data_IF_918040790844
#
_entry.id   IF_918040790844
#
_cell.length_a   1.000
_cell.length_b   1.000
_cell.length_c   1.000
_cell.angle_alpha   90.00
_cell.angle_beta   90.00
_cell.angle_gamma   90.00
#
_symmetry.space_group_name_H-M   'P 1'
#
loop_
_entity.id
_entity.type
_entity.pdbx_description
1 polymer ?
#
# COMPACT_ATOMS: atom_id res chain seq x y z
N UNK A 1 8.13 -26.02 -71.93
CA UNK A 1 8.23 -26.15 -70.47
C UNK A 1 8.27 -24.39 -70.11
N UNK A 2 6.77 -24.36 -69.31
CA UNK A 2 6.41 -23.77 -68.58
C UNK A 2 7.40 -23.40 -67.33
N UNK A 3 7.59 -22.51 -66.65
CA UNK A 3 7.79 -22.21 -65.41
C UNK A 3 6.67 -21.87 -64.42
N UNK A 4 6.97 -22.49 -63.08
CA UNK A 4 6.01 -23.05 -62.21
C UNK A 4 6.08 -21.42 -61.41
N UNK A 5 5.09 -20.14 -61.15
CA UNK A 5 5.02 -19.16 -60.24
C UNK A 5 4.76 -19.65 -58.99
N UNK A 6 5.70 -19.56 -57.77
CA UNK A 6 5.51 -20.09 -56.54
C UNK A 6 5.17 -18.69 -55.83
N UNK A 7 3.73 -18.77 -55.58
CA UNK A 7 3.19 -17.61 -54.93
C UNK A 7 3.92 -18.20 -53.21
N UNK A 8 4.23 -16.64 -52.96
CA UNK A 8 4.42 -16.43 -51.47
C UNK A 8 3.05 -15.72 -50.78
N UNK A 9 2.62 -16.55 -49.92
CA UNK A 9 1.85 -16.72 -48.78
C UNK A 9 2.38 -15.59 -47.55
N UNK A 10 1.92 -13.91 -47.88
CA UNK A 10 2.72 -13.57 -46.77
C UNK A 10 1.60 -13.85 -45.81
N UNK A 11 2.05 -14.35 -44.18
CA UNK A 11 1.01 -14.20 -43.50
C UNK A 11 1.28 -13.00 -42.78
N UNK A 12 0.33 -12.26 -42.70
CA UNK A 12 -0.30 -11.32 -41.54
C UNK A 12 -0.34 -11.52 -40.15
N UNK A 13 0.23 -11.91 -39.01
CA UNK A 13 0.25 -12.20 -37.95
C UNK A 13 -0.98 -10.90 -37.47
N UNK A 14 -2.35 -11.15 -37.41
CA UNK A 14 -3.35 -10.28 -36.26
C UNK A 14 -3.08 -10.20 -35.01
N UNK A 15 -1.78 -9.23 -34.13
CA UNK A 15 -1.71 -8.57 -33.25
C UNK A 15 -2.95 -7.88 -32.55
N UNK A 16 -3.62 -9.09 -31.63
CA UNK A 16 -4.57 -8.58 -31.40
C UNK A 16 -4.79 -6.81 -30.77
N UNK A 17 -5.82 -6.83 -30.89
CA UNK A 17 -6.17 -5.22 -30.71
C UNK A 17 -5.84 -4.77 -28.84
N UNK A 18 -5.75 -5.56 -28.32
CA UNK A 18 -5.88 -5.66 -26.81
C UNK A 18 -4.37 -5.37 -26.18
N UNK A 19 -2.85 -6.41 -27.31
CA UNK A 19 -1.96 -6.12 -26.86
C UNK A 19 -1.18 -4.51 -27.19
N UNK A 20 -1.71 -3.84 -28.06
CA UNK A 20 -1.10 -2.54 -28.60
C UNK A 20 -1.56 -1.55 -27.45
N UNK A 21 -2.63 -2.35 -26.92
CA UNK A 21 -3.74 -0.76 -25.82
C UNK A 21 -2.47 -0.86 -25.05
N UNK A 22 -2.00 -2.15 -24.18
CA UNK A 22 -1.95 -2.70 -22.92
C UNK A 22 0.13 -2.40 -23.31
N UNK A 23 0.79 -2.12 -24.59
CA UNK A 23 1.92 -1.46 -24.34
C UNK A 23 2.15 -0.13 -24.47
N UNK A 24 1.18 0.36 -25.11
CA UNK A 24 0.94 1.77 -24.33
C UNK A 24 0.73 2.46 -23.35
N UNK A 25 0.04 1.89 -22.40
CA UNK A 25 -0.22 2.09 -20.96
C UNK A 25 1.56 1.87 -20.30
N UNK A 26 2.01 0.76 -20.25
CA UNK A 26 3.38 0.39 -19.95
C UNK A 26 4.60 1.41 -20.19
N UNK A 27 4.38 1.95 -21.52
CA UNK A 27 5.12 2.98 -22.36
C UNK A 27 5.14 3.79 -21.45
N UNK A 28 3.91 4.67 -21.38
CA UNK A 28 3.29 5.84 -20.93
C UNK A 28 3.61 5.58 -19.19
N UNK A 29 3.81 4.58 -18.52
CA UNK A 29 4.16 4.45 -17.24
C UNK A 29 5.36 4.93 -17.31
N UNK A 30 6.17 3.95 -18.51
CA UNK A 30 7.99 4.61 -17.89
C UNK A 30 8.39 5.62 -18.62
N UNK A 31 7.48 6.41 -19.72
CA UNK A 31 8.13 7.57 -19.87
C UNK A 31 7.49 8.64 -18.64
N UNK A 32 6.60 8.62 -17.58
CA UNK A 32 6.54 9.32 -16.76
C UNK A 32 7.53 9.19 -15.44
N UNK A 33 8.02 7.77 -15.37
CA UNK A 33 8.79 7.11 -14.28
C UNK A 33 10.23 8.11 -14.03
N UNK A 34 10.46 8.55 -15.40
CA UNK A 34 11.68 9.46 -15.89
C UNK A 34 11.85 10.46 -15.22
N UNK A 35 11.06 11.21 -14.92
CA UNK A 35 10.73 12.38 -14.29
C UNK A 35 11.22 12.37 -12.74
N UNK A 36 10.83 11.14 -11.70
CA UNK A 36 10.98 10.94 -10.82
C UNK A 36 12.99 10.72 -10.34
N UNK A 37 13.87 10.78 -11.23
CA UNK A 37 15.47 10.94 -10.78
C UNK A 37 15.45 10.04 -10.34
N UNK A 38 14.65 8.69 -10.12
CA UNK A 38 15.31 7.90 -9.11
C UNK A 38 14.59 6.04 -9.99
N UNK A 39 14.51 5.38 -9.28
CA UNK A 39 13.95 3.96 -9.44
C UNK A 39 11.95 4.14 -9.12
N UNK A 40 11.47 3.59 -9.89
CA UNK A 40 9.91 3.66 -10.54
C UNK A 40 9.28 2.45 -10.12
N UNK A 41 8.94 1.61 -9.47
CA UNK A 41 8.32 0.14 -9.52
C UNK A 41 6.58 0.33 -9.42
N UNK A 42 5.89 -0.08 -9.94
CA UNK A 42 4.89 -0.23 -10.36
C UNK A 42 4.10 -1.77 -10.77
N UNK A 43 2.81 -1.70 -9.67
CA UNK A 43 2.19 -2.71 -10.27
C UNK A 43 0.62 -2.13 -9.93
N UNK A 44 -0.43 -2.56 -10.90
CA UNK A 44 -1.70 -2.93 -10.79
C UNK A 44 -2.66 -3.97 -10.99
N UNK A 45 -4.25 -4.05 -10.52
CA UNK A 45 -4.35 -5.31 -10.61
C UNK A 45 -6.10 -4.69 -10.99
N UNK A 46 -6.85 -5.30 -12.11
CA UNK A 46 -8.36 -5.17 -11.89
C UNK A 46 -8.58 -6.39 -12.23
N UNK A 47 -9.52 -7.30 -11.37
CA UNK A 47 -9.98 -8.80 -11.70
C UNK A 47 -10.62 -8.50 -13.16
N UNK A 48 -10.82 -9.68 -13.18
CA UNK A 48 -11.40 -10.42 -14.42
C UNK A 48 -10.80 -9.66 -15.51
N UNK A 49 -10.00 -9.03 -15.68
CA UNK A 49 -9.30 -8.41 -16.54
C UNK A 49 -7.79 -8.99 -16.92
N UNK A 50 -7.28 -8.36 -18.18
CA UNK A 50 -5.72 -8.00 -18.45
C UNK A 50 -5.04 -6.79 -18.29
N UNK A 51 -5.35 -5.92 -17.46
CA UNK A 51 -4.94 -4.97 -17.33
C UNK A 51 -3.80 -5.32 -16.63
N UNK A 52 -2.66 -4.47 -17.17
CA UNK A 52 -1.34 -4.69 -16.35
C UNK A 52 -0.25 -3.15 -17.03
N UNK A 53 0.14 -2.73 -15.44
CA UNK A 53 0.86 -1.36 -15.41
C UNK A 53 2.20 -1.74 -15.22
N UNK A 54 2.73 -3.03 -14.86
CA UNK A 54 3.98 -3.42 -14.25
C UNK A 54 5.24 -3.00 -14.91
N UNK A 55 5.71 -2.01 -13.91
CA UNK A 55 7.10 -1.66 -14.36
C UNK A 55 8.23 -1.93 -13.26
N UNK A 56 8.84 -2.96 -13.17
CA UNK A 56 9.46 -3.10 -11.95
C UNK A 56 9.26 -3.69 -11.20
N UNK A 57 7.73 -4.29 -10.91
CA UNK A 57 7.00 -4.91 -10.14
C UNK A 57 7.35 -5.47 -9.26
N UNK A 58 8.78 -6.50 -9.55
CA UNK A 58 9.72 -7.78 -8.88
C UNK A 58 10.48 -6.85 -8.18
N UNK A 59 10.89 -5.54 -8.04
CA UNK A 59 11.73 -5.20 -7.35
C UNK A 59 11.74 -4.88 -5.51
N UNK A 60 12.43 -4.57 -4.95
CA UNK A 60 11.93 -4.64 -3.67
C UNK A 60 12.12 -3.00 -2.85
N UNK A 61 11.16 -2.19 -2.77
CA UNK A 61 11.00 -0.87 -2.55
C UNK A 61 10.70 -0.81 -1.22
N UNK A 62 11.80 -0.11 -0.27
CA UNK A 62 11.32 0.44 1.13
C UNK A 62 9.75 0.72 0.96
N UNK A 63 9.26 0.04 2.44
CA UNK A 63 7.57 0.23 2.71
C UNK A 63 7.69 1.33 3.46
N UNK A 64 8.63 1.99 4.38
CA UNK A 64 8.52 2.72 5.00
C UNK A 64 7.07 3.06 5.78
N UNK A 65 6.60 4.04 6.23
CA UNK A 65 4.90 3.45 7.03
C UNK A 65 3.82 3.12 5.97
N UNK A 66 4.05 2.51 4.67
CA UNK A 66 3.03 1.53 4.07
C UNK A 66 2.42 0.38 4.75
N UNK A 67 4.08 0.01 5.45
CA UNK A 67 3.61 -1.44 6.13
C UNK A 67 2.65 -1.08 7.73
N UNK A 68 2.25 -0.03 7.96
CA UNK A 68 1.12 0.01 8.90
C UNK A 68 -0.20 -0.60 8.26
N UNK A 69 -0.69 -0.79 7.27
CA UNK A 69 -2.02 -1.49 6.49
C UNK A 69 -1.52 -2.79 6.72
N UNK A 70 -0.35 -3.63 6.42
CA UNK A 70 -0.51 -5.10 6.58
C UNK A 70 -0.49 -4.98 8.47
N UNK A 71 -0.15 -4.46 8.96
CA UNK A 71 0.62 -4.44 10.66
C UNK A 71 -1.24 -4.34 11.26
N UNK A 72 -1.94 -3.40 10.44
CA UNK A 72 -3.29 -3.73 11.10
C UNK A 72 -4.34 -4.01 10.59
N UNK A 73 -4.18 -5.15 9.73
CA UNK A 73 -4.72 -6.09 9.11
C UNK A 73 -3.98 -7.36 10.25
N UNK A 74 -3.06 -7.61 10.26
CA UNK A 74 -2.95 -8.27 11.45
C UNK A 74 -3.26 -8.20 12.68
N UNK A 75 -3.44 -7.25 13.39
CA UNK A 75 -4.02 -6.38 14.46
C UNK A 75 -6.06 -7.20 14.69
N UNK A 76 -6.02 -6.51 13.32
CA UNK A 76 -7.77 -6.84 12.90
C UNK A 76 -7.95 -8.68 13.01
N UNK A 77 -6.69 -9.08 12.41
CA UNK A 77 -6.82 -10.90 12.52
C UNK A 77 -6.50 -11.46 13.38
N UNK A 78 -5.47 -10.98 14.76
CA UNK A 78 -5.88 -11.37 15.95
C UNK A 78 -6.88 -10.64 16.63
N UNK A 79 -7.66 -9.54 16.68
CA UNK A 79 -8.75 -9.18 16.96
C UNK A 79 -9.99 -10.44 17.02
N UNK A 80 -10.14 -10.45 15.73
CA UNK A 80 -11.33 -11.52 14.90
C UNK A 80 -10.90 -13.17 15.60
N UNK A 81 -9.82 -13.32 15.78
CA UNK A 81 -9.36 -14.57 16.29
C UNK A 81 -9.19 -14.60 17.78
N UNK A 82 -9.46 -13.91 18.94
CA UNK A 82 -9.55 -13.48 20.60
C UNK A 82 -8.29 -13.32 21.17
N UNK A 83 -7.13 -13.07 20.18
CA UNK A 83 -5.72 -13.32 20.27
C UNK A 83 -4.79 -12.19 20.67
N UNK A 84 -5.89 -10.76 20.82
CA UNK A 84 -4.95 -9.71 20.53
C UNK A 84 -5.18 -9.17 21.79
N UNK A 85 -6.46 -9.49 22.59
CA UNK A 85 -5.72 -8.80 23.91
C UNK A 85 -5.92 -10.01 24.97
N UNK A 86 -5.36 -10.09 26.41
CA UNK A 86 -5.71 -11.10 26.87
C UNK A 86 -6.73 -11.53 27.89
N UNK A 87 -7.62 -10.81 27.57
CA UNK A 87 -8.73 -10.75 28.61
C UNK A 87 -9.83 -10.81 26.91
N UNK A 88 -9.64 -10.89 25.93
CA UNK A 88 -10.66 -10.88 25.05
C UNK A 88 -11.68 -12.50 25.10
N UNK A 89 -12.88 -11.89 25.02
CA UNK A 89 -14.01 -13.52 25.24
C UNK A 89 -13.79 -13.88 23.92
N UNK A 90 -13.88 -15.27 23.80
CA UNK A 90 -14.70 -16.03 22.59
C UNK A 90 -15.69 -15.12 22.41
N UNK A 91 -15.60 -15.24 20.95
CA UNK A 91 -16.71 -14.83 20.08
C UNK A 91 -17.17 -13.43 20.20
N UNK A 92 -16.52 -12.60 21.33
CA UNK A 92 -16.48 -11.03 21.10
C UNK A 92 -16.75 -10.34 19.54
N UNK A 93 -17.72 -9.63 19.52
CA UNK A 93 -17.94 -8.90 18.09
C UNK A 93 -16.99 -7.82 17.63
N UNK A 94 -16.17 -7.95 16.87
CA UNK A 94 -15.56 -6.56 15.78
C UNK A 94 -15.34 -5.40 16.93
N UNK A 95 -16.68 -5.37 17.06
CA UNK A 95 -16.93 -3.56 17.55
C UNK A 95 -17.06 -3.58 18.84
N UNK A 96 -17.19 -4.23 19.47
CA UNK A 96 -16.53 -4.43 21.06
C UNK A 96 -15.52 -4.34 20.63
N UNK A 97 -14.90 -5.08 20.48
CA UNK A 97 -13.04 -5.49 20.21
C UNK A 97 -12.49 -4.14 20.39
N UNK A 98 -13.32 -3.73 19.14
CA UNK A 98 -12.20 -2.24 18.36
C UNK A 98 -13.01 -1.11 19.81
N UNK A 99 -13.54 -1.20 20.64
CA UNK A 99 -13.83 -0.03 21.74
C UNK A 99 -12.92 -0.57 23.13
N UNK A 100 -12.47 -1.37 22.98
CA UNK A 100 -11.41 -1.61 24.19
C UNK A 100 -10.28 -0.94 24.34
N UNK A 101 -10.02 -0.39 25.33
CA UNK A 101 -8.69 0.44 25.63
C UNK A 101 -7.03 -0.55 25.43
N UNK A 102 -6.15 0.09 25.27
CA UNK A 102 -4.61 -0.27 25.26
C UNK A 102 -4.39 0.94 25.81
N UNK A 103 -3.32 0.43 26.69
CA UNK A 103 -2.45 1.65 27.13
C UNK A 103 -1.10 1.86 26.22
N UNK A 104 -1.72 3.02 26.45
CA UNK A 104 -0.30 4.06 25.52
C UNK A 104 0.85 4.21 26.42
N UNK A 105 1.76 3.71 26.30
CA UNK A 105 3.47 3.95 27.29
C UNK A 105 4.12 4.82 26.67
N UNK A 106 5.22 5.41 27.72
CA UNK A 106 6.17 6.03 27.82
C UNK A 106 7.21 5.71 26.76
N UNK A 107 6.89 4.07 26.72
CA UNK A 107 8.01 3.19 25.88
C UNK A 107 7.50 3.72 24.58
N UNK A 108 6.42 3.46 23.91
CA UNK A 108 5.51 3.70 22.42
C UNK A 108 5.89 5.28 22.15
N UNK A 109 6.58 5.80 22.92
CA UNK A 109 6.70 6.85 22.22
C UNK A 109 8.27 7.56 21.22
N UNK A 110 8.35 7.73 20.43
CA UNK A 110 9.65 8.00 19.68
C UNK A 110 10.13 9.67 19.77
N UNK A 111 10.83 9.79 20.13
CA UNK A 111 11.32 11.19 20.57
C UNK A 111 11.78 12.13 18.97
N UNK A 112 10.73 12.95 18.62
CA UNK A 112 11.15 13.49 17.57
C UNK A 112 10.07 13.35 16.09
N UNK A 113 9.47 12.07 16.35
CA UNK A 113 8.76 11.31 15.41
C UNK A 113 7.63 11.83 14.97
N UNK A 114 6.96 11.49 13.66
CA UNK A 114 5.37 12.42 14.12
C UNK A 114 4.06 11.26 14.18
N UNK A 115 3.86 11.99 15.48
CA UNK A 115 2.78 11.26 16.41
C UNK A 115 1.77 12.27 16.60
N UNK A 116 0.89 12.28 16.23
CA UNK A 116 -0.31 13.20 16.41
C UNK A 116 -0.77 12.31 18.05
N UNK A 117 -0.82 11.78 18.28
CA UNK A 117 -1.12 10.80 19.26
C UNK A 117 -0.04 10.97 20.81
N UNK A 118 1.29 11.44 20.02
CA UNK A 118 1.95 11.63 21.36
C UNK A 118 1.90 13.25 21.65
N UNK A 119 1.56 14.28 20.26
CA UNK A 119 1.58 15.42 20.38
C UNK A 119 0.13 15.65 21.29
N UNK A 120 -0.30 15.29 21.57
CA UNK A 120 -2.41 14.93 22.46
C UNK A 120 -2.05 14.61 23.51
N UNK A 121 -1.43 13.27 23.71
CA UNK A 121 -0.76 12.98 25.16
C UNK A 121 0.62 12.42 25.50
N UNK A 122 1.31 13.92 25.41
CA UNK A 122 2.90 13.99 25.95
C UNK A 122 3.75 13.23 26.84
N UNK A 123 3.37 12.57 27.62
CA UNK A 123 3.29 11.75 28.84
C UNK A 123 2.94 10.59 28.78
N UNK A 124 2.19 10.22 27.90
CA UNK A 124 2.07 9.08 28.00
C UNK A 124 0.76 8.59 28.93
N UNK A 125 0.72 7.10 29.42
CA UNK A 125 0.42 6.59 29.99
C UNK A 125 -1.70 7.03 30.42
N UNK A 126 -2.21 6.71 29.16
CA UNK A 126 -3.71 7.16 28.81
C UNK A 126 -4.02 5.48 28.03
N UNK A 127 -5.21 5.25 28.29
CA UNK A 127 -5.70 4.54 27.88
C UNK A 127 -6.64 5.13 26.03
N UNK A 128 -5.95 3.86 25.22
CA UNK A 128 -6.75 4.55 23.95
C UNK A 128 -7.45 3.29 23.38
N UNK A 129 -8.40 3.54 22.57
CA UNK A 129 -9.58 2.66 22.09
C UNK A 129 -8.60 1.82 20.84
N UNK A 130 -8.53 0.63 20.63
CA UNK A 130 -8.11 -0.30 19.14
C UNK A 130 -8.81 0.61 18.08
N UNK A 131 -9.54 0.68 17.85
CA UNK A 131 -10.35 1.63 17.08
C UNK A 131 -9.40 2.88 16.77
N UNK A 132 -8.87 4.00 17.59
CA UNK A 132 -8.61 4.88 17.47
C UNK A 132 -6.97 4.90 17.06
N UNK A 133 -6.45 3.74 17.80
CA UNK A 133 -5.33 3.29 17.18
C UNK A 133 -5.15 3.54 15.88
N UNK A 134 -5.66 2.32 15.25
CA UNK A 134 -5.66 1.61 13.78
C UNK A 134 -6.47 3.03 13.06
N UNK A 135 -7.48 3.79 13.13
CA UNK A 135 -7.12 5.31 12.57
C UNK A 135 -6.51 6.18 12.61
N UNK A 136 -5.64 6.04 13.43
CA UNK A 136 -4.12 7.13 13.54
C UNK A 136 -3.42 6.54 13.09
N UNK A 137 -3.12 5.35 13.07
CA UNK A 137 -1.76 4.89 12.15
C UNK A 137 -1.74 4.54 10.86
N UNK A 138 -3.25 4.18 10.35
CA UNK A 138 -3.39 4.00 8.64
C UNK A 138 -3.90 5.11 7.92
N UNK A 139 -4.63 5.97 8.97
CA UNK A 139 -5.23 7.28 8.31
C UNK A 139 -4.62 8.76 8.25
N UNK A 140 -3.75 8.50 9.81
CA UNK A 140 -2.90 9.83 9.88
C UNK A 140 -1.20 9.74 9.50
N UNK A 141 -1.05 8.07 9.75
CA UNK A 141 0.57 7.44 9.67
C UNK A 141 0.91 7.83 10.84
N UNK A 142 0.10 7.90 12.32
CA UNK A 142 0.76 7.74 13.33
C UNK A 142 1.96 6.71 13.98
N UNK A 143 3.23 7.12 14.40
CA UNK A 143 4.42 6.35 14.41
C UNK A 143 3.98 5.88 16.01
N UNK A 144 3.38 6.51 16.71
CA UNK A 144 3.02 6.51 18.48
C UNK A 144 1.89 5.14 18.44
N UNK A 145 1.09 5.47 17.69
CA UNK A 145 -0.74 4.47 17.82
C UNK A 145 0.30 3.10 16.73
N UNK A 146 1.21 3.07 15.77
CA UNK A 146 1.53 1.98 15.23
C UNK A 146 2.59 1.59 16.17
N UNK A 147 4.04 1.74 16.97
CA UNK A 147 4.40 1.20 18.45
C UNK A 147 3.88 0.84 19.14
N UNK A 148 2.43 1.11 19.69
CA UNK A 148 0.97 0.73 20.30
C UNK A 148 0.98 -0.87 19.54
N UNK A 149 0.46 -0.78 17.85
CA UNK A 149 -0.26 -1.63 17.65
C UNK A 149 1.21 -2.96 17.04
N UNK A 150 2.34 -2.62 16.94
CA UNK A 150 3.71 -3.43 16.80
C UNK A 150 3.66 -4.21 18.36
N UNK A 151 3.69 -3.22 19.22
CA UNK A 151 3.89 -4.60 21.00
C UNK A 151 2.82 -5.32 20.63
N UNK A 152 1.60 -5.06 20.30
CA UNK A 152 0.48 -5.97 20.99
C UNK A 152 0.19 -6.98 19.62
N UNK A 153 0.90 -6.77 18.42
CA UNK A 153 0.59 -8.24 18.00
C UNK A 153 1.76 -9.15 18.57
N UNK A 154 3.50 -8.54 19.22
CA UNK A 154 4.28 -9.13 18.99
C UNK A 154 5.33 -9.04 18.23
N UNK A 155 5.14 -7.63 17.80
CA UNK A 155 6.42 -7.35 17.03
C UNK A 155 7.00 -7.69 15.19
N UNK A 156 7.30 -6.98 14.51
CA UNK A 156 7.11 -7.42 13.55
C UNK A 156 7.35 -8.56 12.74
N UNK A 157 7.77 -9.83 13.20
CA UNK A 157 8.32 -11.08 12.76
C UNK A 157 6.89 -11.83 12.37
N UNK A 158 6.17 -11.25 13.72
CA UNK A 158 4.44 -11.77 13.84
C UNK A 158 3.59 -11.15 12.51
N UNK A 159 4.05 -9.69 12.30
CA UNK A 159 3.17 -9.50 10.65
C UNK A 159 3.80 -10.35 9.57
N UNK A 160 4.76 -10.60 9.34
CA UNK A 160 5.28 -10.77 8.89
C UNK A 160 4.86 -12.21 8.24
N UNK A 161 4.67 -13.05 9.45
CA UNK A 161 4.32 -14.76 9.73
C UNK A 161 2.92 -14.56 9.29
N UNK A 162 1.85 -13.33 9.59
CA UNK A 162 0.96 -13.27 8.92
C UNK A 162 0.57 -13.13 7.72
N UNK A 163 1.41 -12.28 6.86
CA UNK A 163 0.99 -12.42 5.88
C UNK A 163 1.38 -13.44 4.74
N UNK A 164 2.56 -13.82 5.28
CA UNK A 164 2.85 -14.44 4.15
C UNK A 164 2.10 -16.12 4.57
N UNK A 165 1.25 -15.78 5.53
CA UNK A 165 0.66 -17.10 5.60
C UNK A 165 -0.48 -17.02 4.56
N UNK A 166 -0.98 -15.70 4.81
CA UNK A 166 -2.02 -15.62 3.39
C UNK A 166 -1.87 -15.63 1.67
N UNK A 167 -0.27 -15.89 1.73
CA UNK A 167 0.17 -16.65 0.30
C UNK A 167 0.77 -15.43 -0.36
N UNK A 168 1.19 -13.65 0.43
CA UNK A 168 1.91 -13.28 0.14
C UNK A 168 3.35 -13.24 0.79
N UNK A 169 4.36 -14.11 -0.33
CA UNK A 169 6.05 -14.21 0.28
C UNK A 169 7.02 -13.13 0.04
N UNK A 170 6.46 -12.38 -1.14
CA UNK A 170 7.73 -11.35 -1.67
C UNK A 170 7.13 -10.37 -0.37
N UNK A 171 7.10 -10.16 0.82
CA UNK A 171 6.84 -9.23 2.13
C UNK A 171 7.98 -9.76 3.41
N UNK A 172 8.89 -8.57 3.60
CA UNK A 172 9.54 -8.56 4.71
C UNK A 172 9.86 -7.17 5.37
N UNK A 173 8.94 -7.72 6.57
CA UNK A 173 9.10 -6.53 7.80
C UNK A 173 9.97 -7.20 8.97
N UNK A 174 11.13 -6.87 9.27
CA UNK A 174 11.81 -6.98 10.36
C UNK A 174 12.18 -6.32 11.59
N UNK A 175 11.75 -4.66 11.03
CA UNK A 175 11.96 -3.61 11.89
C UNK A 175 10.98 -2.35 12.24
N UNK A 176 10.69 -1.97 13.24
CA UNK A 176 9.53 -1.32 13.78
C UNK A 176 10.19 0.68 13.33
N UNK A 177 9.29 1.44 13.07
CA UNK A 177 9.55 2.68 13.33
C UNK A 177 10.68 3.41 14.45
N UNK A 178 10.86 2.44 15.16
CA UNK A 178 11.53 2.97 16.33
C UNK A 178 12.89 2.35 15.99
N UNK A 179 13.30 1.45 15.07
CA UNK A 179 14.57 1.15 14.74
C UNK A 179 15.34 1.68 13.50
N UNK A 180 13.68 2.31 12.48
CA UNK A 180 13.97 2.78 11.43
C UNK A 180 14.31 4.85 12.04
N UNK A 181 14.27 4.75 13.04
CA UNK A 181 14.56 6.21 13.65
C UNK A 181 15.84 6.10 14.36
N UNK A 182 15.97 4.96 14.79
CA UNK A 182 18.09 4.96 15.06
C UNK A 182 19.23 4.48 13.99
N UNK A 183 18.25 4.45 13.05
CA UNK A 183 19.29 3.34 11.56
C UNK A 183 18.43 3.93 10.21
N UNK A 184 18.43 5.06 10.00
CA UNK A 184 17.45 5.12 8.42
C UNK A 184 17.84 3.99 7.30
N UNK A 185 19.07 3.29 7.54
CA UNK A 185 19.52 2.96 6.45
C UNK A 185 18.78 1.67 6.52
N UNK A 186 18.67 0.90 7.78
CA UNK A 186 17.57 -0.49 8.22
C UNK A 186 16.15 -0.43 7.08
N UNK A 187 15.42 0.96 6.48
CA UNK A 187 14.38 1.01 5.89
C UNK A 187 14.10 -0.07 4.65
N UNK A 188 15.73 -0.38 4.05
CA UNK A 188 15.93 -0.88 2.80
C UNK A 188 15.56 -2.86 2.76
N UNK A 189 15.80 -2.76 4.41
CA UNK A 189 15.74 -4.33 4.62
C UNK A 189 13.99 -4.55 5.13
N UNK A 190 12.96 -3.52 5.15
CA UNK A 190 11.55 -3.54 5.19
C UNK A 190 10.56 -3.39 3.73
N UNK A 191 10.46 -4.43 3.09
CA UNK A 191 10.01 -3.88 1.62
C UNK A 191 9.22 -5.22 1.46
N UNK A 192 8.07 -4.44 0.04
CA UNK A 192 7.36 -5.69 -0.30
C UNK A 192 7.59 -5.30 -2.09
N UNK A 193 7.38 -6.68 -2.32
CA UNK A 193 7.17 -5.82 -4.13
C UNK A 193 5.63 -5.38 -4.86
N UNK A 194 5.91 -4.38 -5.64
CA UNK A 194 4.44 -3.97 -6.06
C UNK A 194 3.14 -4.43 -6.13
N UNK A 195 4.20 -6.00 -7.20
CA UNK A 195 2.57 -7.17 -7.38
C UNK A 195 2.56 -7.70 -6.21
N UNK A 196 3.17 -8.29 -4.88
CA UNK A 196 2.86 -8.30 -4.16
C UNK A 196 1.82 -7.35 -3.06
N UNK A 197 2.36 -5.88 -3.20
CA UNK A 197 1.15 -5.02 -2.58
C UNK A 197 -0.54 -5.09 -3.20
N UNK A 198 0.20 -4.97 -4.93
CA UNK A 198 -1.76 -4.98 -4.95
C UNK A 198 -2.43 -6.70 -4.57
N UNK A 199 -1.83 -7.68 -5.11
CA UNK A 199 -2.12 -9.33 -4.09
C UNK A 199 -2.89 -8.90 -2.60
N UNK A 200 -2.24 -8.19 -2.47
CA UNK A 200 -2.62 -8.05 -0.67
C UNK A 200 -3.81 -7.49 -0.21
N UNK A 201 -3.96 -5.90 -1.60
CA UNK A 201 -5.06 -4.88 -1.57
C UNK A 201 -6.44 -5.64 -1.70
N UNK A 202 -5.75 -6.67 -3.60
CA UNK A 202 -7.09 -7.46 -3.54
C UNK A 202 -7.69 -8.31 -2.43
N UNK A 203 -6.63 -8.60 -1.89
CA UNK A 203 -8.02 -9.75 -0.92
C UNK A 203 -8.83 -8.70 -0.11
N UNK A 204 -8.67 -7.47 0.05
CA UNK A 204 -9.73 -7.24 0.66
C UNK A 204 -11.00 -6.90 0.32
N UNK A 205 -10.93 -6.94 -0.99
CA UNK A 205 -12.39 -6.76 -1.87
C UNK A 205 -12.60 -8.40 -2.03
N UNK A 206 -11.85 -9.25 -2.54
CA UNK A 206 -12.42 -10.62 -3.28
C UNK A 206 -12.50 -12.08 -2.26
N UNK A 207 -11.78 -11.88 -1.70
CA UNK A 207 -11.14 -12.79 -0.34
C UNK A 207 -11.12 -12.15 1.03
N UNK A 208 -11.24 -11.16 1.77
CA UNK A 208 -10.93 -11.29 2.90
C UNK A 208 -10.59 -11.79 4.40
N UNK A 209 -9.31 -11.69 4.46
CA UNK A 209 -8.91 -12.43 5.11
C UNK A 209 -9.65 -12.01 7.22
N UNK A 210 -10.00 -11.22 7.15
CA UNK A 210 -10.79 -10.58 8.52
C UNK A 210 -12.32 -10.32 8.16
N UNK A 211 -12.79 -10.48 9.24
CA UNK A 211 -14.55 -10.38 9.18
C UNK A 211 -15.01 -9.06 8.59
N UNK A 212 -16.20 -9.56 8.01
CA UNK A 212 -16.70 -8.12 7.33
C UNK A 212 -16.66 -7.07 8.48
N UNK A 213 -16.85 -7.35 9.15
CA UNK A 213 -17.25 -5.80 10.27
C UNK A 213 -15.29 -5.06 10.27
N UNK A 214 -14.68 -6.04 10.37
CA UNK A 214 -13.22 -5.42 10.39
C UNK A 214 -12.83 -4.83 9.02
N UNK A 215 -12.93 -5.71 8.02
CA UNK A 215 -12.99 -5.04 6.64
C UNK A 215 -13.29 -3.92 6.44
N UNK A 216 -14.37 -3.94 6.85
CA UNK A 216 -15.13 -2.47 6.56
C UNK A 216 -14.74 -1.22 7.53
N UNK A 217 -14.37 -1.26 8.33
CA UNK A 217 -14.02 -0.71 9.30
C UNK A 217 -11.86 -0.51 9.03
N UNK A 218 -11.48 -1.26 8.02
CA UNK A 218 -9.80 -0.85 7.71
C UNK A 218 -10.39 -0.17 6.05
N UNK A 219 -10.89 -0.56 5.58
CA UNK A 219 -11.12 0.09 4.53
C UNK A 219 -11.88 1.31 4.10
N UNK A 220 -12.47 1.49 5.14
CA UNK A 220 -12.73 3.41 5.79
C UNK A 220 -12.16 3.87 5.92
N UNK A 221 -11.25 2.89 6.69
CA UNK A 221 -9.90 3.71 7.57
C UNK A 221 -9.02 4.42 6.46
N UNK A 222 -8.44 3.61 5.67
CA UNK A 222 -7.94 3.87 4.67
C UNK A 222 -8.66 4.79 3.57
N UNK A 223 -9.68 5.05 3.40
CA UNK A 223 -10.90 5.77 2.67
C UNK A 223 -10.42 7.13 3.44
N UNK A 224 -10.45 7.69 4.60
CA UNK A 224 -10.44 8.85 5.66
C UNK A 224 -9.26 8.90 4.96
N UNK A 225 -7.97 8.29 4.91
CA UNK A 225 -6.40 8.76 5.06
C UNK A 225 -6.47 10.09 4.27
N UNK A 226 -5.18 11.11 4.96
CA UNK A 226 -5.31 12.17 4.97
C UNK A 226 -3.42 12.94 4.44
N UNK A 227 -2.86 11.22 4.35
CA UNK A 227 -1.84 11.94 3.67
C UNK A 227 -1.43 11.50 2.46
N UNK A 228 -0.38 12.07 1.89
CA UNK A 228 0.27 11.89 0.30
C UNK A 228 -1.19 12.74 -0.44
N UNK A 229 -1.79 13.89 -0.27
CA UNK A 229 -2.59 14.78 -1.31
C UNK A 229 -2.34 14.91 -2.51
N UNK A 230 -0.90 15.06 -2.67
CA UNK A 230 -0.36 15.24 -3.91
C UNK A 230 -0.53 13.47 -5.23
N UNK A 231 -0.37 12.57 -4.01
CA UNK A 231 0.20 11.22 -4.40
C UNK A 231 -0.98 11.09 -5.99
N UNK A 232 -1.60 9.68 -5.58
CA UNK A 232 -2.19 8.83 -6.21
C UNK A 232 -3.48 9.53 -6.51
N UNK A 233 -4.77 10.18 -5.21
CA UNK A 233 -5.40 10.83 -4.98
C UNK A 233 -5.25 12.52 -5.69
N UNK A 234 -4.10 13.30 -6.28
CA UNK A 234 -4.29 13.80 -7.17
C UNK A 234 -4.38 13.83 -8.69
N UNK A 235 -4.23 12.60 -9.03
CA UNK A 235 -4.19 11.87 -10.37
C UNK A 235 -5.59 11.45 -10.61
N UNK A 236 -6.42 11.04 -9.79
CA UNK A 236 -7.96 10.47 -10.08
C UNK A 236 -9.01 11.50 -9.97
N UNK A 237 -10.24 11.08 -10.90
CA UNK A 237 -10.98 12.27 -11.04
C UNK A 237 -11.27 12.78 -9.90
N UNK A 238 -12.07 13.86 -9.30
CA UNK A 238 -12.91 14.42 -8.31
C UNK A 238 -14.17 13.49 -7.67
N UNK A 239 -13.90 13.06 -6.56
CA UNK A 239 -15.33 12.43 -5.95
C UNK A 239 -14.93 10.69 -6.10
N UNK A 240 -13.77 10.69 -6.88
CA UNK A 240 -13.78 9.34 -6.46
C UNK A 240 -12.68 8.72 -5.63
N UNK A 241 -13.60 7.23 -5.05
CA UNK A 241 -13.38 6.85 -3.64
C UNK A 241 -11.88 6.13 -3.49
N UNK A 242 -10.93 6.20 -3.13
CA UNK A 242 -9.61 6.26 -2.83
C UNK A 242 -9.43 5.14 -1.61
N UNK A 243 -9.15 4.21 -0.98
CA UNK A 243 -8.97 3.51 -0.01
C UNK A 243 -7.18 3.28 0.16
N UNK A 244 -6.46 3.82 0.92
CA UNK A 244 -4.93 3.76 0.23
C UNK A 244 -3.98 3.79 1.84
N UNK A 245 -2.76 3.81 1.15
CA UNK A 245 -1.61 4.21 1.99
C UNK A 245 -0.58 4.47 1.63
N UNK A 246 0.05 5.44 2.56
CA UNK A 246 1.40 6.42 2.09
C UNK A 246 2.42 5.66 2.43
N UNK A 247 3.74 5.60 1.98
CA UNK A 247 5.38 5.54 2.85
C UNK A 247 5.96 6.84 2.48
N UNK A 248 6.47 7.29 3.48
CA UNK A 248 7.54 8.34 3.25
C UNK A 248 9.22 8.46 3.98
N UNK A 249 10.30 8.89 3.22
CA UNK A 249 11.54 8.20 4.12
C UNK A 249 11.64 10.15 4.12
N UNK A 250 12.70 10.35 4.94
CA UNK A 250 13.64 11.86 4.83
C UNK A 250 14.44 11.86 3.83
N UNK A 251 14.73 13.23 3.18
CA UNK A 251 15.85 13.39 2.25
C UNK A 251 17.14 13.62 2.88
N UNK A 252 18.14 12.48 2.57
CA UNK A 252 18.98 12.61 3.02
C UNK A 252 20.25 12.33 1.66
N UNK A 253 20.97 13.19 2.17
CA UNK A 253 22.75 13.93 0.91
C UNK A 253 21.70 14.24 -0.37
N UNK A 254 20.79 14.81 -0.70
CA UNK A 254 20.35 15.04 -1.97
C UNK A 254 19.19 13.51 -2.26
N UNK A 255 18.73 12.77 -2.01
CA UNK A 255 18.29 11.35 -2.20
C UNK A 255 16.99 10.91 -0.89
N UNK A 256 16.03 11.12 -1.94
CA UNK A 256 15.07 10.40 -0.92
C UNK A 256 14.72 8.76 -1.13
N UNK A 257 14.98 8.39 -0.32
CA UNK A 257 14.68 6.41 -0.07
C UNK A 257 13.21 6.04 -0.80
N UNK A 258 12.39 6.86 0.04
CA UNK A 258 10.82 6.29 -0.57
C UNK A 258 10.18 7.41 -0.50
N UNK A 259 9.00 7.15 -1.79
CA UNK A 259 7.50 8.07 -1.94
C UNK A 259 7.14 7.84 -2.50
N UNK A 260 5.75 6.77 -1.44
CA UNK A 260 4.75 5.35 -1.84
C UNK A 260 3.36 5.71 -2.32
N UNK A 261 2.77 5.08 -2.85
CA UNK A 261 1.29 5.09 -2.20
C UNK A 261 0.81 3.78 -3.02
N UNK A 262 -0.22 3.11 -2.13
CA UNK A 262 -0.78 2.07 -2.59
C UNK A 262 -2.56 2.03 -2.01
N UNK A 263 -3.45 1.87 -3.23
CA UNK A 263 -4.91 1.65 -2.94
C UNK A 263 -5.58 0.66 -3.67
N UNK A 264 -6.93 0.90 -3.43
CA UNK A 264 -8.00 0.86 -3.82
C UNK A 264 -8.52 1.28 -4.19
N UNK A 265 -9.00 2.04 -5.91
CA UNK A 265 -9.95 2.87 -6.63
C UNK A 265 -11.01 2.25 -6.88
N UNK A 266 -11.95 2.99 -6.43
CA UNK A 266 -13.13 2.24 -7.03
C UNK A 266 -13.84 3.13 -8.21
N UNK A 267 -14.16 2.32 -9.66
CA UNK A 267 -14.36 2.88 -10.52
C UNK A 267 -16.07 3.42 -10.95
N UNK A 268 -16.23 4.06 -11.62
CA UNK A 268 -17.81 3.81 -12.02
C UNK A 268 -18.73 3.12 -12.02
N UNK A 269 -18.21 2.04 -12.67
CA UNK A 269 -18.91 1.21 -12.73
C UNK A 269 -18.44 -0.23 -11.15
N UNK A 270 -18.35 0.35 -10.51
CA UNK A 270 -17.99 -0.32 -9.25
C UNK A 270 -16.73 -1.06 -9.05
N UNK A 271 -16.29 -1.91 -10.03
CA UNK A 271 -14.88 -2.75 -9.95
C UNK A 271 -13.78 -1.64 -9.36
N UNK A 272 -12.69 -1.99 -8.76
CA UNK A 272 -12.13 -1.69 -7.95
C UNK A 272 -10.65 -2.20 -8.35
N UNK A 273 -10.11 -1.35 -8.73
CA UNK A 273 -8.64 -1.56 -9.28
C UNK A 273 -7.32 -0.97 -7.91
N UNK A 274 -6.64 -2.39 -7.86
CA UNK A 274 -5.31 -2.23 -6.72
C UNK A 274 -4.61 -1.65 -7.84
N UNK A 275 -3.57 -0.64 -6.88
CA UNK A 275 -2.22 -0.22 -7.54
C UNK A 275 -1.46 0.24 -6.60
N UNK A 276 -0.28 -0.20 -6.86
CA UNK A 276 0.78 0.25 -6.01
C UNK A 276 1.76 1.16 -6.96
N UNK A 277 2.56 1.88 -6.47
CA UNK A 277 3.70 3.14 -7.18
C UNK A 277 4.31 3.28 -5.87
N UNK A 278 5.80 2.93 -6.03
CA UNK A 278 6.92 3.39 -5.44
C UNK A 278 7.79 4.34 -6.11
N UNK A 279 8.45 4.89 -5.35
CA UNK A 279 9.38 5.83 -5.88
C UNK A 279 10.89 5.70 -4.91
N UNK A 280 11.79 5.18 -5.53
CA UNK A 280 13.22 4.50 -4.61
C UNK A 280 13.81 5.73 -4.97
N UNK A 281 14.86 6.21 -4.01
CA UNK A 281 16.39 6.61 -4.57
C UNK A 281 16.13 7.98 -5.50
N UNK A 282 15.36 9.17 -5.05
CA UNK A 282 14.90 10.04 -6.19
C UNK A 282 15.80 11.02 -5.49
N UNK A 283 16.22 11.40 -6.61
CA UNK A 283 16.87 12.98 -5.90
C UNK A 283 15.64 13.86 -6.75
N UNK A 284 14.41 13.71 -7.17
CA UNK A 284 13.44 14.57 -7.58
C UNK A 284 13.65 15.27 -6.26
N UNK A 285 12.50 16.50 -6.62
CA UNK A 285 11.52 17.28 -5.29
C UNK A 285 10.39 16.46 -5.04
N UNK A 286 10.03 17.03 -3.87
CA UNK A 286 8.52 16.58 -3.52
C UNK A 286 7.79 16.58 -4.43
N UNK A 287 7.25 17.53 -4.59
CA UNK A 287 6.52 17.59 -5.71
C UNK A 287 6.26 17.25 -6.94
N UNK A 288 7.74 16.64 -7.41
CA UNK A 288 8.21 15.90 -8.75
C UNK A 288 8.13 14.50 -8.64
N UNK A 289 7.96 14.34 -7.37
CA UNK A 289 7.62 12.81 -6.78
C UNK A 289 6.01 12.10 -6.41
N UNK A 290 5.56 12.97 -5.94
CA UNK A 290 4.62 13.08 -5.77
C UNK A 290 3.65 12.95 -7.19
N UNK A 291 3.96 14.19 -8.14
CA UNK A 291 3.32 14.27 -9.50
C UNK A 291 3.23 13.10 -10.37
N UNK A 292 5.00 12.38 -10.05
CA UNK A 292 4.47 11.22 -10.93
C UNK A 292 3.77 9.86 -10.61
N UNK A 293 3.62 9.47 -9.25
CA UNK A 293 2.78 8.72 -8.46
C UNK A 293 1.03 9.28 -8.88
N UNK A 294 1.18 10.87 -9.06
CA UNK A 294 -0.16 10.97 -9.38
C UNK A 294 -0.73 10.45 -10.56
N UNK A 295 -0.03 11.14 -11.48
CA UNK A 295 0.02 10.29 -13.24
C UNK A 295 0.24 9.06 -13.60
N UNK A 296 1.32 8.12 -12.77
CA UNK A 296 0.80 6.76 -13.04
C UNK A 296 -0.18 6.77 -12.82
N UNK A 297 -0.87 6.85 -11.58
CA UNK A 297 -2.59 6.44 -11.21
C UNK A 297 -3.66 6.79 -11.94
N UNK A 298 -3.81 8.28 -12.35
CA UNK A 298 -4.05 8.87 -14.00
C UNK A 298 -4.19 7.95 -14.94
N UNK A 299 -3.16 8.08 -15.58
CA UNK A 299 -2.99 6.91 -16.85
C UNK A 299 -3.71 5.56 -16.20
N UNK A 300 -3.17 4.92 -15.19
CA UNK A 300 -3.72 3.24 -14.70
C UNK A 300 -5.52 3.46 -14.27
N UNK A 301 -6.30 4.38 -14.48
CA UNK A 301 -7.41 4.79 -14.02
C UNK A 301 -8.24 4.62 -15.09
N UNK A 302 -7.35 5.23 -16.36
CA UNK A 302 -8.12 6.01 -17.46
C UNK A 302 -8.47 4.26 -18.44
N UNK A 303 -6.91 3.72 -17.95
CA UNK A 303 -6.78 2.32 -18.80
C UNK A 303 -7.87 1.46 -18.39
N UNK A 304 -8.35 1.44 -16.93
CA UNK A 304 -9.18 0.84 -16.29
C UNK A 304 -10.41 1.02 -16.79
N UNK A 305 -10.89 2.08 -16.84
CA UNK A 305 -11.96 2.59 -17.59
C UNK A 305 -12.55 2.08 -18.53
N UNK A 306 -11.10 2.06 -19.56
CA UNK A 306 -11.37 1.42 -21.19
C UNK A 306 -11.47 0.04 -21.37
N UNK A 307 -10.83 -0.45 -20.18
CA UNK A 307 -11.15 -2.42 -20.24
C UNK A 307 -12.51 -2.67 -19.67
N UNK A 308 -13.17 -3.36 -20.86
CA UNK A 308 -14.37 -4.44 -20.07
C UNK A 308 -14.05 -5.31 -19.94
#
# INVERSE_FOLDING_TARGET
MMPAMRAFALLFALVPLSGLVQEALQSEIAAIAKDAQGTVSVSCMLPGTKLDCDLNSHNHPPMQSMYKYPLALTVLHLADTGKLLPDQRPGESMDVTLDRTVRFLPTDIIPGSYSPLTVRYPKANVDVTLRELVRLAVGQSDNGAEEVMIRLVGGPPVVQSYIRSLGISAFHLVYSERDLDRDENLQYQDWIEPAAAVQLLERLVNNPPISPVANAFLLQTMTDAVTGPGRLRAGLPPGTVLAHKTGSSGTHGGITAATNDIGLVTLPDGRRLAIAVFVTDSRADEDTREGVIARIGRAAYDQAIATK
#
